data_IF_294919614734
#
_entry.id   IF_294919614734
#
_cell.length_a   1.000
_cell.length_b   1.000
_cell.length_c   1.000
_cell.angle_alpha   90.00
_cell.angle_beta   90.00
_cell.angle_gamma   90.00
#
_symmetry.space_group_name_H-M   'P 1'
#
loop_
_entity.id
_entity.type
_entity.pdbx_description
1 polymer ?
#
# COMPACT_ATOMS: atom_id res chain seq x y z
N UNK A 1 -1.07 -13.42 -14.57
CA UNK A 1 -1.67 -12.54 -14.26
C UNK A 1 -0.58 -11.10 -13.51
N UNK A 2 -0.30 -9.86 -14.15
CA UNK A 2 0.49 -8.97 -14.00
C UNK A 2 0.03 -8.32 -12.48
N UNK A 3 -0.19 -8.85 -11.36
CA UNK A 3 0.65 -8.86 -9.81
C UNK A 3 1.51 -7.82 -9.71
N UNK A 4 1.06 -6.81 -8.46
CA UNK A 4 2.21 -6.25 -8.52
C UNK A 4 3.92 -7.46 -8.06
N UNK A 5 4.86 -6.85 -8.31
CA UNK A 5 5.88 -8.87 -8.37
C UNK A 5 6.25 -8.75 -7.07
N UNK A 6 5.64 -9.00 -6.30
CA UNK A 6 5.27 -9.94 -4.68
C UNK A 6 4.98 -8.91 -3.83
N UNK A 7 4.62 -7.67 -3.56
CA UNK A 7 4.59 -6.71 -3.01
C UNK A 7 3.35 -5.80 -2.11
N UNK A 8 2.53 -6.25 -1.34
CA UNK A 8 1.45 -5.16 -1.09
C UNK A 8 0.53 -5.73 -1.58
N UNK A 9 -0.90 -4.78 -1.39
CA UNK A 9 -2.41 -5.21 -1.67
C UNK A 9 -2.48 -4.67 -3.18
N UNK A 10 -2.57 -5.54 -3.91
CA UNK A 10 -3.22 -5.39 -4.89
C UNK A 10 -3.94 -4.09 -6.16
N UNK A 11 -5.03 -3.68 -5.05
CA UNK A 11 -5.73 -2.73 -5.28
C UNK A 11 -5.64 -1.14 -4.64
N UNK A 12 -4.69 -1.39 -4.05
CA UNK A 12 -4.29 -0.07 -3.34
C UNK A 12 -4.18 1.16 -3.95
N UNK A 13 -3.88 1.31 -5.00
CA UNK A 13 -3.78 2.39 -6.51
C UNK A 13 -5.10 2.43 -6.82
N UNK A 14 -5.94 1.40 -7.48
CA UNK A 14 -7.49 1.88 -7.61
C UNK A 14 -8.71 2.70 -6.86
N UNK A 15 -8.51 2.64 -5.40
CA UNK A 15 -9.17 3.58 -4.65
C UNK A 15 -8.86 4.98 -4.70
N UNK A 16 -7.49 5.15 -5.00
CA UNK A 16 -6.68 6.60 -5.14
C UNK A 16 -7.31 7.32 -6.57
N UNK A 17 -7.31 6.54 -7.96
CA UNK A 17 -7.16 6.40 -9.16
C UNK A 17 -8.69 6.56 -9.64
N UNK A 18 -9.67 5.93 -9.07
CA UNK A 18 -11.39 5.63 -9.11
C UNK A 18 -12.21 6.37 -8.56
N UNK A 19 -11.90 6.96 -7.22
CA UNK A 19 -12.67 7.48 -6.08
C UNK A 19 -13.21 8.89 -6.85
N UNK A 20 -14.51 9.49 -6.67
CA UNK A 20 -14.81 10.92 -7.36
C UNK A 20 -14.59 11.51 -6.28
N UNK A 21 -14.72 11.38 -4.77
CA UNK A 21 -14.68 11.96 -3.72
C UNK A 21 -13.30 11.79 -2.69
N UNK A 22 -12.81 11.16 -2.92
CA UNK A 22 -11.45 10.21 -1.82
C UNK A 22 -10.07 9.85 -2.59
N UNK A 23 -10.00 10.95 -3.22
CA UNK A 23 -8.68 10.91 -3.88
C UNK A 23 -7.35 11.47 -3.42
N UNK A 24 -7.39 11.58 -2.53
CA UNK A 24 -6.14 12.12 -1.51
C UNK A 24 -5.26 10.74 -1.03
N UNK A 25 -4.60 10.81 -1.56
CA UNK A 25 -3.24 9.76 -1.47
C UNK A 25 -2.83 9.60 0.55
N UNK A 26 -3.04 9.53 1.26
CA UNK A 26 -2.45 9.12 2.18
C UNK A 26 -0.85 9.25 2.63
N UNK A 27 -0.26 9.01 1.50
CA UNK A 27 1.25 8.67 1.51
C UNK A 27 1.89 9.43 0.98
N UNK A 28 1.12 10.56 0.30
CA UNK A 28 1.42 12.33 -0.19
C UNK A 28 2.43 13.25 1.01
N UNK A 29 3.24 13.74 0.91
CA UNK A 29 3.66 14.62 1.43
C UNK A 29 2.86 15.63 2.56
N UNK A 30 2.24 15.91 1.43
CA UNK A 30 0.49 17.30 1.71
C UNK A 30 -0.69 16.94 2.29
N UNK A 31 -0.49 15.33 3.03
CA UNK A 31 -1.66 15.24 3.82
C UNK A 31 -1.12 15.08 5.23
N UNK A 32 0.28 15.38 5.35
CA UNK A 32 0.72 15.18 6.52
C UNK A 32 0.79 14.04 7.54
N UNK A 33 0.35 13.08 6.95
CA UNK A 33 0.57 11.49 7.83
C UNK A 33 2.28 10.91 8.70
N UNK A 34 2.33 10.65 9.14
CA UNK A 34 3.33 9.64 9.10
C UNK A 34 3.00 8.44 8.11
N UNK A 35 4.11 7.84 7.26
CA UNK A 35 3.66 6.71 6.40
C UNK A 35 4.90 5.50 7.18
N UNK A 36 5.06 4.36 6.63
CA UNK A 36 5.64 3.32 6.66
C UNK A 36 4.99 2.29 5.58
N UNK A 37 5.72 1.11 5.42
CA UNK A 37 5.50 -0.02 4.66
C UNK A 37 4.73 -1.23 4.66
N UNK A 38 3.94 -1.61 3.90
CA UNK A 38 3.38 -2.63 4.28
C UNK A 38 3.90 -4.08 3.22
N UNK A 39 4.37 -3.79 2.96
CA UNK A 39 5.05 -4.86 1.62
C UNK A 39 6.13 -6.34 2.05
N UNK A 40 6.27 -6.37 2.99
CA UNK A 40 6.96 -7.02 4.20
C UNK A 40 8.73 -6.55 4.28
N UNK A 41 9.42 -7.15 5.12
CA UNK A 41 10.41 -6.85 5.63
C UNK A 41 10.91 -8.21 6.69
N UNK A 42 12.13 -8.71 5.75
CA UNK A 42 12.92 -9.53 6.75
C UNK A 42 11.94 -11.09 6.59
N UNK A 43 11.62 -11.45 7.86
CA UNK A 43 10.59 -12.42 7.97
C UNK A 43 8.89 -11.94 8.29
N UNK A 44 8.81 -10.61 7.74
CA UNK A 44 7.66 -10.25 7.90
C UNK A 44 7.11 -10.26 6.81
N UNK A 45 5.82 -10.79 6.53
CA UNK A 45 4.92 -10.87 5.44
C UNK A 45 4.19 -9.94 5.59
N UNK A 46 3.48 -9.25 3.70
CA UNK A 46 3.56 -8.38 3.18
C UNK A 46 1.56 -8.34 3.57
N UNK A 47 1.17 -7.11 3.48
CA UNK A 47 -0.44 -7.08 3.69
C UNK A 47 -1.07 -7.26 1.69
N UNK A 48 -1.49 -8.72 1.64
CA UNK A 48 -1.64 -8.93 0.65
C UNK A 48 -3.47 -8.69 0.43
N UNK A 49 -4.12 -8.65 1.43
CA UNK A 49 -5.48 -8.68 1.43
C UNK A 49 -5.71 -7.16 1.75
N UNK A 50 -7.12 -6.43 1.56
CA UNK A 50 -7.31 -5.36 1.84
C UNK A 50 -8.31 -5.23 3.35
N UNK A 51 -8.15 -6.64 3.70
CA UNK A 51 -9.35 -6.47 4.79
C UNK A 51 -8.16 -6.72 5.98
N UNK A 52 -9.09 -6.20 7.52
CA UNK A 52 -7.84 -6.50 8.54
C UNK A 52 -8.00 -7.23 9.11
N UNK A 53 -8.64 -8.44 8.98
CA UNK A 53 -7.79 -10.01 9.18
C UNK A 53 -8.54 -10.32 8.57
N UNK A 54 -7.29 -11.50 7.45
CA UNK A 54 -7.45 -11.84 6.40
C UNK A 54 -7.22 -13.76 6.26
N UNK A 55 -6.95 -14.47 7.83
CA UNK A 55 -6.39 -15.33 8.04
C UNK A 55 -5.02 -15.78 7.12
N UNK A 56 -4.41 -14.65 6.82
CA UNK A 56 -3.01 -14.80 6.14
C UNK A 56 -3.02 -13.78 5.46
N UNK A 57 -2.50 -12.26 5.58
CA UNK A 57 -2.24 -11.36 4.80
C UNK A 57 -3.11 -9.93 4.97
N UNK A 58 -3.98 -9.93 5.93
CA UNK A 58 -5.12 -8.51 6.58
C UNK A 58 -4.24 -7.54 7.03
N UNK A 59 -3.99 -6.27 7.89
CA UNK A 59 -3.40 -5.65 7.83
C UNK A 59 -3.04 -5.79 9.72
N UNK A 60 -3.84 -6.37 9.89
CA UNK A 60 -3.67 -6.98 11.64
C UNK A 60 -3.49 -8.29 11.80
N UNK A 61 -2.98 -8.89 10.39
CA UNK A 61 -2.75 -10.51 11.14
C UNK A 61 -1.48 -10.76 11.60
N UNK A 62 -1.39 -11.60 11.87
CA UNK A 62 0.29 -11.69 13.00
C UNK A 62 1.34 -12.28 12.09
N UNK A 63 2.36 -11.51 12.41
CA UNK A 63 3.33 -11.99 11.10
C UNK A 63 3.64 -10.74 9.88
N UNK A 64 2.57 -9.76 10.15
CA UNK A 64 2.76 -9.02 8.83
C UNK A 64 3.73 -7.95 9.32
N UNK A 65 4.31 -7.35 8.84
CA UNK A 65 5.01 -5.83 8.84
C UNK A 65 4.05 -4.97 9.30
N UNK A 66 2.85 -4.48 8.95
CA UNK A 66 1.80 -3.33 9.16
C UNK A 66 1.40 -3.57 10.48
N UNK A 67 1.61 -4.61 11.17
CA UNK A 67 1.21 -4.48 12.72
C UNK A 67 2.43 -4.01 13.21
N UNK A 68 3.51 -4.42 12.80
CA UNK A 68 4.85 -4.16 13.60
C UNK A 68 4.96 -2.84 13.51
N UNK A 69 4.56 -2.17 12.46
CA UNK A 69 5.04 -0.89 12.03
C UNK A 69 4.02 0.18 13.13
N UNK A 70 2.66 -0.14 13.34
CA UNK A 70 1.71 0.57 14.03
C UNK A 70 2.19 -0.05 15.40
N UNK A 71 2.93 -0.59 16.02
CA UNK A 71 3.54 -1.10 17.68
C UNK A 71 3.94 0.06 17.56
N UNK A 72 5.47 0.16 16.48
CA UNK A 72 6.19 0.99 16.35
C UNK A 72 6.04 2.41 16.33
N UNK A 73 4.94 2.87 15.49
CA UNK A 73 4.36 4.06 15.26
C UNK A 73 3.49 4.52 16.41
N UNK A 74 2.31 4.37 17.20
CA UNK A 74 2.00 4.37 18.51
C UNK A 74 3.18 4.28 19.84
N UNK A 75 4.04 3.62 19.98
CA UNK A 75 5.34 3.63 20.88
C UNK A 75 6.56 4.79 20.71
N UNK A 76 6.41 5.41 19.84
CA UNK A 76 7.18 6.74 20.11
C UNK A 76 9.05 6.21 18.88
N UNK A 77 8.43 4.99 18.56
CA UNK A 77 10.23 4.00 17.78
C UNK A 77 9.65 4.22 16.28
N UNK A 78 9.85 5.55 15.83
CA UNK A 78 8.74 5.89 14.28
C UNK A 78 10.53 5.46 13.25
N UNK A 79 11.26 5.73 13.54
CA UNK A 79 12.73 5.61 12.97
C UNK A 79 13.27 4.08 12.67
N UNK A 80 12.33 3.40 13.64
CA UNK A 80 12.26 1.71 13.21
C UNK A 80 11.24 1.24 12.41
N UNK A 81 10.80 2.00 12.08
CA UNK A 81 9.30 1.53 10.95
C UNK A 81 9.99 1.29 9.51
N UNK A 82 9.39 0.40 8.74
CA UNK A 82 9.82 -0.31 7.34
C UNK A 82 9.34 1.42 6.48
N UNK A 83 10.29 1.57 5.44
CA UNK A 83 10.19 3.20 5.18
C UNK A 83 9.09 2.53 3.95
N UNK A 84 8.11 3.92 3.85
CA UNK A 84 7.07 4.02 2.34
C UNK A 84 7.55 4.05 1.79
N UNK A 85 8.04 3.26 0.71
CA UNK A 85 8.02 3.46 -0.79
C UNK A 85 6.90 3.43 -1.76
N UNK A 86 6.80 4.75 -2.27
CA UNK A 86 5.94 4.88 -3.66
C UNK A 86 5.72 3.83 -4.59
N UNK A 87 4.31 3.87 -4.76
CA UNK A 87 4.47 2.66 -5.86
C UNK A 87 3.70 2.95 -6.79
N UNK A 88 3.92 2.76 -7.94
CA UNK A 88 3.32 3.27 -9.03
C UNK A 88 2.25 2.78 -9.47
N UNK A 89 1.30 2.72 -10.26
CA UNK A 89 0.09 1.69 -10.69
C UNK A 89 1.11 0.23 -10.94
N UNK A 90 0.25 -0.47 -10.79
CA UNK A 90 0.03 -1.88 -11.06
C UNK A 90 -0.61 -2.15 -12.58
N UNK A 91 0.30 -3.03 -13.63
CA UNK A 91 -0.23 -3.76 -15.01
C UNK A 91 -1.97 -3.27 -15.40
N UNK A 92 -2.55 -4.01 -13.95
CA UNK A 92 -3.75 -4.24 -14.24
C UNK A 92 -4.42 -2.93 -13.73
N UNK A 93 -4.09 -1.75 -12.47
CA UNK A 93 -4.67 -0.77 -11.98
C UNK A 93 -4.45 -0.02 -13.67
N UNK A 94 -3.16 0.53 -13.86
CA UNK A 94 -3.04 0.80 -15.18
C UNK A 94 -4.30 0.70 -16.94
N UNK A 95 -4.03 -0.60 -16.55
CA UNK A 95 -5.73 -1.31 -17.47
C UNK A 95 -6.88 -0.75 -17.41
N UNK A 96 -7.00 -0.64 -15.84
CA UNK A 96 -8.45 -0.28 -15.77
C UNK A 96 -8.79 1.10 -15.48
N UNK A 97 -8.13 2.28 -14.95
CA UNK A 97 -7.88 3.49 -14.91
C UNK A 97 -7.52 3.83 -16.07
N UNK A 98 -6.62 3.77 -16.95
CA UNK A 98 -6.95 4.06 -18.17
C UNK A 98 -6.99 2.86 -19.74
N UNK A 99 -8.37 2.27 -19.29
CA UNK A 99 -8.49 1.71 -20.62
C UNK A 99 -8.50 1.76 -22.06
N UNK A 100 -8.15 3.04 -22.76
CA UNK A 100 -8.07 3.52 -23.88
C UNK A 100 -6.71 4.53 -24.29
N UNK A 101 -5.49 4.44 -23.29
CA UNK A 101 -4.03 4.54 -23.47
C UNK A 101 -3.81 5.23 -23.81
N UNK A 102 -4.39 6.50 -22.58
CA UNK A 102 -3.36 7.72 -22.60
C UNK A 102 -1.37 7.62 -22.26
N UNK A 103 -1.53 7.11 -23.18
CA UNK A 103 0.37 6.69 -22.77
C UNK A 103 1.29 7.84 -23.44
N UNK A 104 0.98 8.58 -23.34
CA UNK A 104 1.99 10.14 -24.30
C UNK A 104 1.62 11.49 -23.48
N UNK A 105 2.42 12.13 -22.61
CA UNK A 105 2.39 12.88 -22.48
C UNK A 105 1.58 13.23 -21.03
N UNK A 106 2.35 13.45 -20.17
CA UNK A 106 2.88 14.96 -18.92
C UNK A 106 4.21 14.63 -18.24
#
# INVERSE_FOLDING_TARGET
>A
MLQELGQGNPLAGFGRGSSDSHQQDPTEPSFGATTFGADGTGELERVASHRVHAGDSGYLDGGIESVQDVALATTGQQDRMAPCVPKGLTPYERMVLFPFGEWFDR
#
